data_IF_686157994751
#
_entry.id   IF_686157994751
#
_cell.length_a   1.000
_cell.length_b   1.000
_cell.length_c   1.000
_cell.angle_alpha   90.00
_cell.angle_beta   90.00
_cell.angle_gamma   90.00
#
_symmetry.space_group_name_H-M   'P 1'
#
loop_
_entity.id
_entity.type
_entity.pdbx_description
1 polymer ?
#
# COMPACT_ATOMS: atom_id res chain seq x y z
N UNK A 1 6.54 -14.96 17.72
CA UNK A 1 6.71 -14.24 16.34
C UNK A 1 7.45 -12.74 16.51
N UNK A 2 8.67 -12.31 15.85
CA UNK A 2 9.04 -10.66 16.36
C UNK A 2 9.78 -10.92 17.89
N UNK A 3 10.56 -12.01 17.91
CA UNK A 3 10.85 -12.89 19.24
C UNK A 3 9.91 -12.60 20.73
N UNK A 4 8.96 -12.27 20.55
CA UNK A 4 7.80 -12.44 21.20
C UNK A 4 7.26 -13.88 21.83
N UNK A 5 7.01 -14.46 23.05
CA UNK A 5 7.39 -15.25 23.38
C UNK A 5 5.61 -16.03 23.69
N UNK A 6 4.82 -15.08 23.75
CA UNK A 6 3.39 -15.89 24.12
C UNK A 6 2.31 -14.95 22.90
N UNK A 7 1.24 -15.41 22.29
CA UNK A 7 0.38 -14.50 21.58
C UNK A 7 -1.19 -15.10 22.73
N UNK A 8 -1.90 -13.85 22.18
CA UNK A 8 -3.66 -14.55 22.55
C UNK A 8 -3.98 -13.19 21.07
N UNK A 9 -5.30 -14.22 20.71
CA UNK A 9 -6.02 -13.79 19.62
C UNK A 9 -7.62 -13.73 19.70
N UNK A 10 -8.23 -12.51 19.01
CA UNK A 10 -9.37 -13.19 19.20
C UNK A 10 -10.05 -12.67 17.39
N UNK A 11 -10.29 -13.97 16.83
CA UNK A 11 -10.53 -14.08 15.59
C UNK A 11 -9.42 -13.67 14.65
N UNK A 12 -8.90 -12.78 13.94
CA UNK A 12 -7.77 -12.00 13.34
C UNK A 12 -6.70 -10.99 13.94
N UNK A 13 -7.31 -10.61 15.25
CA UNK A 13 -6.40 -9.76 16.29
C UNK A 13 -5.81 -10.09 16.70
N UNK A 14 -4.25 -9.99 17.10
CA UNK A 14 -3.33 -10.16 17.43
C UNK A 14 -2.31 -9.64 18.56
N UNK A 15 -2.50 -9.88 19.86
CA UNK A 15 -1.43 -9.49 21.02
C UNK A 15 -0.60 -10.10 21.37
N UNK A 16 0.62 -9.58 21.18
CA UNK A 16 2.18 -10.15 21.40
C UNK A 16 2.68 -10.00 22.42
N UNK A 17 2.91 -10.41 24.09
CA UNK A 17 3.54 -10.50 25.01
C UNK A 17 5.06 -10.79 25.05
N UNK A 18 5.52 -11.03 25.77
CA UNK A 18 6.74 -11.44 26.49
C UNK A 18 7.15 -11.20 28.03
N UNK A 19 7.63 -12.18 29.05
CA UNK A 19 7.97 -11.90 30.48
C UNK A 19 8.87 -10.47 30.45
N UNK A 20 9.76 -10.29 29.00
CA UNK A 20 10.49 -8.74 29.55
C UNK A 20 9.73 -8.07 29.43
N UNK A 21 9.68 -7.12 30.58
CA UNK A 21 9.19 -5.70 30.50
C UNK A 21 9.18 -4.81 29.50
N UNK A 22 10.84 -4.57 29.17
CA UNK A 22 11.04 -3.66 28.47
C UNK A 22 10.65 -3.72 27.44
N UNK A 23 10.20 -5.07 26.30
CA UNK A 23 9.63 -5.33 25.24
C UNK A 23 7.89 -4.53 25.34
N UNK A 24 7.17 -4.59 25.88
CA UNK A 24 6.04 -4.33 26.15
C UNK A 24 5.23 -5.45 24.93
N UNK A 25 3.90 -4.41 24.47
CA UNK A 25 3.25 -5.66 24.24
C UNK A 25 2.79 -5.28 22.32
N UNK A 26 2.52 -5.65 21.40
CA UNK A 26 2.81 -5.82 19.96
C UNK A 26 1.21 -6.72 19.43
N UNK A 27 0.55 -5.20 19.32
CA UNK A 27 -0.93 -5.65 18.29
C UNK A 27 -0.70 -5.53 17.28
N UNK A 28 -1.04 -6.58 16.40
CA UNK A 28 -0.76 -6.86 14.98
C UNK A 28 -2.39 -7.11 14.68
N UNK A 29 -2.67 -6.38 13.23
CA UNK A 29 -4.05 -5.98 12.86
C UNK A 29 -3.84 -6.42 11.14
N UNK A 30 -4.42 -7.65 10.63
CA UNK A 30 -4.07 -7.70 9.25
C UNK A 30 -4.69 -7.77 8.52
N UNK A 31 -5.14 -7.49 7.29
CA UNK A 31 -6.06 -8.45 6.32
C UNK A 31 -7.71 -8.15 7.15
N UNK A 32 -8.09 -9.35 7.42
CA UNK A 32 -9.37 -9.19 8.18
C UNK A 32 -9.52 -9.10 9.61
N UNK A 33 -8.36 -8.85 10.02
CA UNK A 33 -8.19 -8.21 11.78
C UNK A 33 -8.32 -6.75 11.78
N UNK A 34 -7.86 -6.14 10.73
CA UNK A 34 -8.37 -4.76 10.73
C UNK A 34 -9.77 -4.09 10.51
N UNK A 35 -10.52 -5.37 9.67
CA UNK A 35 -11.81 -4.88 9.28
C UNK A 35 -12.66 -5.29 10.69
N UNK A 36 -12.28 -6.44 11.41
CA UNK A 36 -12.97 -6.96 13.04
C UNK A 36 -12.86 -5.74 13.61
N UNK A 37 -11.52 -5.18 13.87
CA UNK A 37 -11.13 -4.44 14.73
C UNK A 37 -12.11 -2.63 14.26
N UNK A 38 -12.04 -2.65 13.25
CA UNK A 38 -13.14 -1.91 12.81
C UNK A 38 -14.29 -1.56 13.47
N UNK A 39 -14.80 -2.56 12.94
CA UNK A 39 -16.51 -3.05 13.69
C UNK A 39 -16.45 -2.98 15.31
N UNK A 40 -15.51 -3.05 16.14
CA UNK A 40 -15.35 -2.72 17.41
C UNK A 40 -14.97 -1.24 17.54
N UNK A 41 -14.35 -0.64 16.49
CA UNK A 41 -14.54 0.97 16.76
C UNK A 41 -15.74 1.58 16.36
N UNK A 42 -15.87 0.91 15.54
CA UNK A 42 -17.60 1.80 15.31
C UNK A 42 -18.95 1.50 16.09
N UNK A 43 -18.85 0.59 16.51
CA UNK A 43 -19.65 -0.18 17.67
C UNK A 43 -19.54 0.71 19.17
N UNK A 44 -18.80 1.26 18.81
CA UNK A 44 -17.97 2.44 20.46
C UNK A 44 -18.33 3.75 19.88
N UNK A 45 -18.92 4.10 18.48
CA UNK A 45 -18.82 5.18 18.44
C UNK A 45 -17.53 6.11 17.87
N UNK A 46 -16.45 5.23 17.49
CA UNK A 46 -15.29 5.83 17.17
C UNK A 46 -14.68 5.34 16.33
N UNK A 47 -13.41 6.12 15.29
CA UNK A 47 -13.08 5.89 14.07
C UNK A 47 -11.22 5.67 14.74
N UNK A 48 -10.78 5.30 13.41
CA UNK A 48 -9.04 4.63 13.21
C UNK A 48 -8.75 5.78 14.36
N UNK A 49 -8.82 7.38 13.25
CA UNK A 49 -8.01 8.20 13.93
C UNK A 49 -8.15 8.38 15.28
N UNK A 50 -9.24 8.13 15.88
CA UNK A 50 -9.62 7.96 17.64
C UNK A 50 -8.16 7.35 18.43
N UNK A 51 -8.60 5.68 17.88
CA UNK A 51 -7.93 4.82 18.15
C UNK A 51 -6.27 5.19 17.76
N UNK A 52 -5.76 5.44 16.37
CA UNK A 52 -3.79 6.04 16.30
C UNK A 52 -3.77 7.08 17.20
N UNK A 53 -4.58 8.04 17.59
CA UNK A 53 -4.47 9.16 18.57
C UNK A 53 -4.02 8.48 19.93
N UNK A 54 -4.85 7.58 20.90
CA UNK A 54 -4.87 7.22 21.63
C UNK A 54 -3.62 6.53 21.76
N UNK A 55 -3.15 5.50 21.09
CA UNK A 55 -1.95 4.61 20.70
C UNK A 55 -0.74 5.30 20.79
N UNK A 56 -0.74 6.72 20.21
CA UNK A 56 0.38 7.53 20.43
C UNK A 56 0.42 8.30 21.57
N UNK A 57 -0.69 8.73 22.35
CA UNK A 57 -0.40 9.29 23.65
C UNK A 57 -0.18 8.18 24.42
N UNK A 58 -0.46 7.11 24.67
CA UNK A 58 -0.01 6.05 25.44
C UNK A 58 1.59 5.78 25.22
N UNK A 59 1.98 6.35 24.51
CA UNK A 59 3.44 6.22 24.44
C UNK A 59 3.52 4.95 23.16
N UNK A 60 2.76 4.49 22.06
CA UNK A 60 3.02 3.44 21.40
C UNK A 60 3.74 3.69 19.91
N UNK A 61 4.54 2.86 19.77
CA UNK A 61 5.54 2.86 18.60
C UNK A 61 5.33 2.20 17.74
N UNK A 62 4.91 3.30 16.30
CA UNK A 62 4.05 2.71 14.81
C UNK A 62 5.56 1.54 14.40
N UNK A 63 5.20 0.06 14.22
CA UNK A 63 6.26 -0.13 13.44
C UNK A 63 5.61 -0.65 12.28
N UNK A 64 4.70 -0.40 11.89
CA UNK A 64 3.95 -1.08 10.25
C UNK A 64 2.61 -0.34 10.34
N UNK A 65 2.69 0.58 9.34
CA UNK A 65 1.46 1.20 8.24
C UNK A 65 1.02 0.59 6.85
N UNK A 66 0.06 0.25 6.94
CA UNK A 66 -0.46 0.03 5.32
C UNK A 66 -1.10 0.84 5.07
N UNK A 67 -1.25 1.11 4.10
CA UNK A 67 -2.55 2.52 3.37
C UNK A 67 -2.45 1.99 2.46
N UNK A 68 -4.17 1.30 1.88
CA UNK A 68 -4.47 0.71 0.50
C UNK A 68 -5.24 1.59 0.10
N UNK A 69 -5.27 2.15 -1.60
CA UNK A 69 -6.20 2.65 -2.42
C UNK A 69 -7.12 1.77 -2.85
N UNK A 70 -8.46 1.60 -3.19
CA UNK A 70 -8.96 0.46 -4.51
C UNK A 70 -9.50 1.58 -5.64
N UNK A 71 -8.64 0.81 -7.02
CA UNK A 71 -8.84 0.99 -8.08
C UNK A 71 -10.31 -0.28 -8.27
N UNK A 72 -11.16 1.16 -8.62
CA UNK A 72 -12.71 0.38 -9.08
C UNK A 72 -12.90 0.47 -10.44
N UNK A 73 -12.24 0.75 -11.33
CA UNK A 73 -12.34 1.63 -12.57
C UNK A 73 -11.58 0.56 -13.70
N UNK A 74 -10.00 0.02 -12.98
CA UNK A 74 -8.64 -0.41 -13.76
C UNK A 74 -7.89 0.44 -13.95
N UNK A 75 -8.63 1.70 -13.95
CA UNK A 75 -7.06 2.57 -14.05
C UNK A 75 -5.49 2.05 -14.22
N UNK A 76 -5.37 1.60 -12.81
CA UNK A 76 -4.26 0.75 -12.83
C UNK A 76 -4.08 -0.07 -13.61
N UNK A 77 -3.22 -0.47 -14.77
CA UNK A 77 -3.30 -1.46 -15.72
C UNK A 77 -2.08 -1.74 -15.03
N UNK A 78 -1.89 -2.40 -14.06
CA UNK A 78 -0.64 -3.51 -14.14
C UNK A 78 0.52 -3.94 -14.96
N UNK A 79 0.23 -4.65 -15.76
CA UNK A 79 0.99 -4.89 -17.10
C UNK A 79 1.89 -3.62 -17.63
N UNK A 80 0.66 -2.61 -17.88
CA UNK A 80 1.65 -1.51 -18.64
C UNK A 80 2.12 -0.45 -17.64
N UNK A 81 2.07 -0.63 -16.29
CA UNK A 81 3.11 -0.14 -15.39
C UNK A 81 4.21 -0.94 -15.21
N UNK A 82 3.94 -2.32 -15.61
CA UNK A 82 5.16 -3.18 -15.37
C UNK A 82 6.34 -2.49 -16.29
N UNK A 83 5.47 -2.34 -17.84
CA UNK A 83 6.67 -2.23 -19.01
C UNK A 83 6.74 -1.03 -19.08
N UNK A 84 6.29 0.06 -18.11
CA UNK A 84 6.57 1.49 -18.05
C UNK A 84 7.90 1.49 -16.98
N UNK A 85 7.89 0.41 -15.71
CA UNK A 85 9.20 0.06 -15.21
C UNK A 85 10.26 -0.39 -15.99
N UNK A 86 10.44 -0.71 -16.89
CA UNK A 86 11.23 -1.52 -18.11
C UNK A 86 12.01 -0.97 -18.77
N UNK A 87 10.97 0.14 -18.91
CA UNK A 87 11.62 1.52 -20.46
C UNK A 87 11.74 2.79 -19.82
N UNK A 88 11.86 2.78 -18.45
CA UNK A 88 12.48 3.52 -17.45
C UNK A 88 11.30 4.97 -17.43
N UNK A 89 9.93 5.06 -17.76
CA UNK A 89 9.09 5.66 -17.59
C UNK A 89 8.57 5.96 -16.17
N UNK A 90 9.54 4.98 -14.87
CA UNK A 90 8.66 4.87 -13.83
C UNK A 90 9.73 6.11 -13.15
N UNK A 91 9.41 7.36 -13.20
CA UNK A 91 10.29 8.06 -12.47
C UNK A 91 10.02 8.07 -10.66
N UNK A 92 11.36 7.59 -10.18
CA UNK A 92 10.82 7.49 -8.89
C UNK A 92 12.23 7.27 -7.74
N UNK A 93 12.19 7.60 -6.74
CA UNK A 93 13.21 7.56 -5.45
C UNK A 93 13.83 6.27 -5.38
N UNK A 94 12.87 5.06 -6.06
CA UNK A 94 12.97 4.27 -5.43
C UNK A 94 14.59 3.35 -6.56
N UNK A 95 15.06 2.64 -6.32
CA UNK A 95 16.19 2.11 -7.22
C UNK A 95 15.95 0.60 -8.04
N UNK A 96 14.53 -0.14 -7.71
CA UNK A 96 14.48 -1.25 -8.03
C UNK A 96 12.86 -1.84 -7.94
N UNK A 97 12.34 -2.48 -8.93
CA UNK A 97 10.63 -3.01 -9.11
C UNK A 97 11.24 -4.92 -9.08
N UNK A 98 9.99 -5.71 -8.80
CA UNK A 98 9.85 -6.63 -9.25
C UNK A 98 8.70 -6.55 -9.57
N UNK A 99 8.02 -7.57 -10.50
CA UNK A 99 7.05 -7.50 -11.01
C UNK A 99 7.09 -9.30 -11.17
N UNK A 100 5.70 -9.86 -10.62
CA UNK A 100 5.15 -11.52 -11.07
C UNK A 100 3.91 -11.20 -11.47
N UNK A 101 3.79 -12.97 -12.82
CA UNK A 101 2.61 -13.13 -13.10
C UNK A 101 2.01 -14.50 -12.67
N UNK A 102 1.32 -14.65 -12.19
CA UNK A 102 0.25 -16.12 -11.83
C UNK A 102 -0.36 -16.17 -12.92
N UNK A 103 -0.13 -18.17 -12.97
CA UNK A 103 -1.71 -18.54 -13.85
C UNK A 103 -1.77 -19.35 -13.74
N UNK A 104 -2.62 -20.31 -14.16
CA UNK A 104 -3.20 -21.66 -14.41
C UNK A 104 -3.05 -22.54 -15.38
N UNK A 105 -2.01 -23.15 -15.31
CA UNK A 105 -1.42 -24.33 -16.12
C UNK A 105 -2.73 -25.13 -17.01
N UNK A 106 -3.83 -24.98 -16.39
CA UNK A 106 -4.99 -26.18 -16.95
C UNK A 106 -6.25 -24.86 -17.63
N UNK A 107 -6.80 -24.83 -18.50
CA UNK A 107 -7.47 -24.00 -18.65
C UNK A 107 -9.28 -24.74 -18.40
N UNK A 108 -9.81 -23.98 -17.57
CA UNK A 108 -11.15 -24.34 -17.87
C UNK A 108 -12.33 -23.89 -18.90
N UNK A 109 -12.41 -25.09 -19.25
CA UNK A 109 -13.38 -25.21 -20.25
C UNK A 109 -14.43 -24.02 -20.98
N UNK A 110 -14.76 -23.27 -19.43
CA UNK A 110 -15.84 -21.91 -19.14
C UNK A 110 -14.88 -20.52 -19.35
N UNK A 111 -13.72 -20.61 -19.21
CA UNK A 111 -12.60 -19.66 -18.95
C UNK A 111 -11.92 -19.43 -20.12
N UNK A 112 -12.42 -18.30 -21.06
CA UNK A 112 -11.55 -17.77 -21.84
C UNK A 112 -10.38 -17.24 -21.72
N UNK A 113 -10.06 -17.28 -20.59
CA UNK A 113 -8.66 -16.60 -20.01
C UNK A 113 -8.04 -17.13 -18.81
N UNK A 114 -6.93 -17.80 -19.38
CA UNK A 114 -6.51 -18.47 -17.94
C UNK A 114 -5.92 -17.32 -16.84
N UNK A 115 -6.20 -17.44 -16.01
CA UNK A 115 -6.58 -16.39 -14.60
C UNK A 115 -5.23 -16.10 -14.63
N UNK A 116 -4.91 -15.22 -14.74
CA UNK A 116 -3.14 -14.34 -14.35
C UNK A 116 -3.16 -13.04 -13.39
N UNK A 117 -2.69 -13.70 -12.18
CA UNK A 117 -2.84 -12.38 -11.68
C UNK A 117 -1.60 -11.48 -11.99
N UNK A 118 -1.43 -10.10 -11.82
CA UNK A 118 -0.48 -9.19 -11.99
C UNK A 118 -0.18 -9.00 -10.62
N UNK A 119 1.39 -8.83 -10.19
CA UNK A 119 1.76 -7.97 -8.78
C UNK A 119 3.31 -7.20 -9.47
N UNK A 120 3.25 -5.68 -9.00
CA UNK A 120 3.96 -5.20 -9.17
C UNK A 120 4.80 -4.67 -7.72
N UNK A 121 5.75 -4.79 -7.02
CA UNK A 121 6.35 -4.12 -6.49
C UNK A 121 7.55 -2.75 -6.67
N UNK A 122 7.49 -1.75 -6.33
CA UNK A 122 8.31 -0.54 -6.47
C UNK A 122 8.95 -0.39 -5.01
N UNK A 123 10.28 -0.43 -5.43
CA UNK A 123 11.08 -0.40 -4.05
C UNK A 123 11.53 -1.85 -3.68
N UNK A 124 12.38 -1.99 -2.44
CA UNK A 124 12.52 -3.06 -1.64
C UNK A 124 11.92 -3.25 -1.05
N UNK A 125 11.35 -4.66 -0.65
CA UNK A 125 11.22 -5.12 0.55
C UNK A 125 11.25 -5.39 2.06
N UNK A 126 12.28 -4.95 1.38
CA UNK A 126 13.62 -4.43 3.09
C UNK A 126 13.71 -3.11 3.83
N UNK A 127 12.97 -2.76 2.35
CA UNK A 127 13.15 -0.67 3.02
C UNK A 127 11.87 -0.07 3.73
N UNK A 128 11.91 0.53 4.36
CA UNK A 128 10.90 1.33 5.52
C UNK A 128 9.75 1.59 4.39
N UNK A 129 9.93 1.75 3.08
CA UNK A 129 8.87 2.46 2.00
C UNK A 129 8.94 1.55 0.88
N UNK A 130 7.93 0.83 0.50
CA UNK A 130 8.00 0.06 -0.54
C UNK A 130 6.40 0.30 -1.31
N UNK A 131 6.19 0.03 -2.26
CA UNK A 131 4.47 -0.12 -2.92
C UNK A 131 4.33 -1.35 -3.58
N UNK A 132 3.10 -1.74 -3.26
CA UNK A 132 2.63 -2.88 -4.17
C UNK A 132 1.34 -3.16 -4.82
N UNK A 133 1.42 -2.90 -5.70
CA UNK A 133 0.18 -3.14 -6.91
C UNK A 133 0.03 -4.41 -7.29
N UNK A 134 -1.54 -4.63 -7.32
CA UNK A 134 -1.75 -5.56 -7.80
C UNK A 134 -3.19 -6.01 -8.34
N UNK A 135 -3.55 -6.76 -8.96
CA UNK A 135 -4.85 -7.10 -9.18
C UNK A 135 -5.97 -7.63 -8.18
N UNK A 136 -6.69 -6.79 -7.55
CA UNK A 136 -7.49 -7.32 -6.63
C UNK A 136 -8.41 -8.12 -6.93
N UNK A 137 -9.24 -8.12 -8.07
CA UNK A 137 -10.18 -8.79 -8.56
C UNK A 137 -9.77 -10.28 -8.90
N UNK A 138 -8.81 -10.54 -8.89
CA UNK A 138 -8.04 -12.00 -9.14
C UNK A 138 -8.29 -12.32 -7.48
N UNK A 139 -7.92 -12.01 -7.06
CA UNK A 139 -7.83 -12.72 -5.46
C UNK A 139 -8.93 -12.77 -4.46
N UNK A 140 -9.64 -11.72 -5.40
CA UNK A 140 -11.36 -11.60 -5.15
C UNK A 140 -11.59 -13.27 -5.58
N UNK A 141 -11.84 -13.58 -6.94
CA UNK A 141 -11.95 -14.76 -7.68
C UNK A 141 -11.42 -15.93 -7.12
N UNK A 142 -9.97 -15.86 -6.83
CA UNK A 142 -9.73 -17.19 -5.76
C UNK A 142 -9.92 -16.81 -4.64
N UNK A 143 -10.14 -16.12 -3.98
CA UNK A 143 -10.85 -16.49 -2.13
C UNK A 143 -12.18 -16.19 -2.01
N UNK A 144 -13.06 -16.13 -3.15
CA UNK A 144 -14.34 -15.63 -2.86
C UNK A 144 -15.59 -16.09 -3.93
N UNK A 145 -14.74 -16.82 -5.01
CA UNK A 145 -15.64 -16.88 -6.11
C UNK A 145 -16.04 -16.07 -7.06
N UNK A 146 -15.73 -14.68 -6.59
CA UNK A 146 -16.52 -13.94 -7.49
C UNK A 146 -15.91 -13.70 -8.83
N UNK A 147 -16.51 -13.80 -10.08
CA UNK A 147 -16.33 -13.34 -11.18
C UNK A 147 -15.32 -12.19 -11.53
N UNK A 148 -14.26 -12.45 -12.25
CA UNK A 148 -13.24 -11.29 -12.45
C UNK A 148 -13.86 -9.73 -13.19
N UNK A 149 -14.85 -10.21 -13.56
CA UNK A 149 -15.53 -9.22 -14.04
C UNK A 149 -16.72 -8.22 -13.65
N UNK A 150 -16.74 -9.19 -12.58
CA UNK A 150 -18.24 -8.37 -11.80
C UNK A 150 -17.50 -8.14 -10.26
N UNK A 151 -16.10 -8.36 -10.07
CA UNK A 151 -15.07 -8.12 -8.94
C UNK A 151 -15.53 -6.43 -8.74
N UNK A 152 -15.59 -6.22 -7.20
CA UNK A 152 -15.89 -4.35 -7.09
C UNK A 152 -15.02 -3.55 -7.20
N UNK A 153 -13.49 -4.15 -6.76
CA UNK A 153 -11.96 -4.10 -6.94
C UNK A 153 -11.18 -4.20 -7.79
N UNK A 154 -11.12 -3.61 -8.74
CA UNK A 154 -10.70 -4.12 -10.35
C UNK A 154 -9.20 -4.63 -9.78
N UNK A 155 -8.34 -3.13 -9.30
CA UNK A 155 -6.74 -3.24 -8.67
C UNK A 155 -6.76 -2.62 -7.18
N UNK A 156 -5.81 -3.13 -6.47
CA UNK A 156 -5.04 -2.38 -5.20
C UNK A 156 -3.87 -1.69 -5.42
N UNK A 157 -3.48 -0.48 -4.94
CA UNK A 157 -2.16 0.23 -4.64
C UNK A 157 -2.33 0.57 -3.20
N UNK A 158 -1.26 -0.46 -2.36
CA UNK A 158 -0.56 -0.37 -1.06
C UNK A 158 0.50 0.11 -1.28
N UNK A 159 0.58 1.01 -0.35
CA UNK A 159 1.75 1.76 0.39
C UNK A 159 2.18 0.93 1.85
N UNK A 160 3.52 0.24 1.70
CA UNK A 160 4.03 -0.20 3.21
C UNK A 160 4.89 0.63 3.89
N UNK A 161 4.64 1.30 5.10
CA UNK A 161 5.44 2.20 5.76
C UNK A 161 6.13 0.90 7.21
N UNK A 162 7.58 1.29 7.37
CA UNK A 162 7.67 0.93 8.56
C UNK A 162 8.19 1.77 9.47
N UNK A 163 8.26 1.53 10.85
CA UNK A 163 9.21 2.46 11.67
C UNK A 163 8.86 3.69 11.92
N UNK A 164 9.99 4.44 11.64
CA UNK A 164 9.86 6.14 11.46
C UNK A 164 8.81 6.99 10.54
N UNK A 165 8.81 5.91 9.25
CA UNK A 165 8.16 6.64 8.32
C UNK A 165 6.27 5.94 8.33
N UNK A 166 6.02 5.29 8.80
CA UNK A 166 4.61 4.86 9.49
C UNK A 166 4.41 5.63 10.57
N UNK A 167 5.11 6.22 11.58
CA UNK A 167 5.17 7.06 12.63
C UNK A 167 4.99 8.82 11.80
N UNK A 168 5.57 8.99 10.65
CA UNK A 168 5.25 10.59 10.32
C UNK A 168 3.54 10.41 9.36
N UNK A 169 3.75 9.14 8.45
CA UNK A 169 2.14 8.93 8.20
C UNK A 169 1.06 9.15 8.97
N UNK A 170 1.64 8.21 10.17
CA UNK A 170 0.21 8.35 11.27
C UNK A 170 0.14 9.87 11.87
N UNK A 171 1.54 10.83 11.85
CA UNK A 171 1.27 12.24 12.15
C UNK A 171 0.44 12.98 11.11
N UNK A 172 0.65 12.27 10.01
CA UNK A 172 0.06 13.62 8.27
C UNK A 172 -1.80 13.09 8.78
N UNK A 173 -1.85 11.89 9.23
CA UNK A 173 -3.43 10.96 8.80
C UNK A 173 -4.15 12.20 10.48
N UNK A 174 -3.51 11.51 11.23
CA UNK A 174 -4.21 13.00 12.56
C UNK A 174 -4.10 14.19 12.95
N UNK A 175 -3.11 14.83 11.68
CA UNK A 175 -2.91 16.29 11.50
C UNK A 175 -4.40 16.93 10.32
N UNK A 176 -4.57 16.09 9.61
CA UNK A 176 -5.42 16.72 8.48
C UNK A 176 -6.68 15.48 8.05
N UNK A 177 -6.82 14.71 9.06
CA UNK A 177 -7.80 13.13 9.32
C UNK A 177 -8.97 12.71 7.57
N UNK A 178 -7.63 13.29 7.08
CA UNK A 178 -8.09 12.79 5.32
C UNK A 178 -6.96 11.63 4.93
N UNK A 179 -7.12 10.35 4.64
CA UNK A 179 -6.52 9.40 4.47
C UNK A 179 -6.21 9.27 2.97
N UNK A 180 -6.98 9.38 1.87
CA UNK A 180 -6.85 9.78 0.69
C UNK A 180 -5.61 10.56 0.70
N UNK A 181 -5.73 11.91 1.08
CA UNK A 181 -4.90 12.95 1.15
C UNK A 181 -3.25 12.69 1.27
N UNK A 182 -3.25 11.87 2.56
CA UNK A 182 -2.34 11.53 2.98
C UNK A 182 -1.31 10.27 2.11
N UNK A 183 -2.36 9.13 1.53
CA UNK A 183 -1.72 8.19 0.59
C UNK A 183 -1.29 8.91 -1.10
N UNK A 184 -2.35 9.42 -1.46
CA UNK A 184 -1.50 10.15 -2.23
C UNK A 184 -0.39 10.94 -2.69
N UNK A 185 -0.46 11.74 -1.59
CA UNK A 185 0.63 12.67 -1.13
C UNK A 185 1.82 11.94 -0.97
N UNK A 186 1.94 10.28 -0.53
CA UNK A 186 2.69 9.71 -0.26
C UNK A 186 3.43 9.21 -1.44
N UNK A 187 2.60 8.80 -2.78
CA UNK A 187 2.68 8.30 -3.64
C UNK A 187 3.49 8.89 -4.54
N UNK A 188 2.71 10.47 -4.47
CA UNK A 188 3.26 11.64 -5.24
C UNK A 188 5.23 12.08 -5.23
N UNK A 189 5.19 12.00 -4.11
CA UNK A 189 6.61 11.93 -3.33
C UNK A 189 7.72 10.84 -3.89
N UNK A 190 6.57 9.54 -4.28
CA UNK A 190 7.80 8.74 -3.72
C UNK A 190 8.36 7.72 -5.41
N UNK A 191 6.75 8.27 -6.47
CA UNK A 191 6.14 7.82 -7.73
C UNK A 191 5.89 8.81 -8.79
N UNK A 192 6.91 8.24 -9.77
CA UNK A 192 5.50 9.33 -11.36
C UNK A 192 5.52 8.38 -12.31
N UNK A 193 4.98 8.04 -13.00
CA UNK A 193 4.59 7.20 -14.21
C UNK A 193 4.37 8.30 -15.26
N UNK A 194 5.27 8.55 -16.46
CA UNK A 194 5.41 9.33 -17.39
C UNK A 194 5.34 8.77 -18.66
N UNK A 195 5.29 9.25 -19.73
CA UNK A 195 5.40 8.99 -21.47
C UNK A 195 6.91 9.55 -21.65
N UNK A 196 7.69 8.50 -22.51
CA UNK A 196 8.90 9.14 -22.58
C UNK A 196 8.81 9.99 -23.93
N UNK A 197 9.25 11.51 -23.69
CA UNK A 197 9.15 11.98 -24.93
C UNK A 197 10.88 12.44 -25.20
N UNK A 198 11.28 12.14 -26.75
CA UNK A 198 12.66 12.20 -27.18
C UNK A 198 13.32 13.57 -26.85
N UNK A 199 12.83 14.54 -26.90
CA UNK A 199 13.32 15.88 -26.98
C UNK A 199 13.73 16.27 -25.98
N UNK A 200 12.67 15.85 -24.42
CA UNK A 200 13.33 16.01 -23.62
C UNK A 200 13.50 15.63 -22.24
N UNK A 201 14.08 16.22 -21.20
CA UNK A 201 14.86 15.56 -19.99
C UNK A 201 13.99 14.56 -19.10
N UNK A 202 14.00 13.28 -18.67
CA UNK A 202 13.05 12.44 -17.98
C UNK A 202 12.57 13.19 -17.07
N UNK A 203 13.39 14.38 -16.10
CA UNK A 203 12.30 14.99 -15.22
C UNK A 203 11.27 15.63 -15.72
N UNK A 204 10.99 16.24 -16.79
CA UNK A 204 10.06 17.15 -17.99
C UNK A 204 9.17 16.07 -18.31
N UNK A 205 9.27 14.61 -18.35
CA UNK A 205 8.41 13.66 -19.59
C UNK A 205 6.53 14.10 -18.85
N UNK A 206 5.98 13.88 -19.42
CA UNK A 206 4.22 14.24 -18.82
C UNK A 206 3.95 13.19 -18.45
N UNK A 207 2.89 12.97 -17.38
CA UNK A 207 2.44 12.19 -16.64
C UNK A 207 1.37 11.70 -17.58
N UNK A 208 1.46 9.89 -17.66
CA UNK A 208 0.74 9.34 -18.47
C UNK A 208 -0.49 9.51 -18.07
N UNK A 209 -1.68 9.94 -18.81
CA UNK A 209 -3.23 9.81 -19.02
C UNK A 209 -3.68 9.23 -17.72
N UNK A 210 -3.47 7.56 -17.78
CA UNK A 210 -3.84 6.67 -16.73
C UNK A 210 -3.67 7.83 -15.13
N UNK A 211 -2.22 7.36 -15.13
CA UNK A 211 -1.78 7.90 -13.96
C UNK A 211 -2.49 8.75 -13.46
N UNK A 212 -1.85 10.41 -13.95
CA UNK A 212 -2.76 11.20 -13.81
C UNK A 212 -4.17 11.34 -13.56
N UNK A 213 -4.74 10.70 -14.21
CA UNK A 213 -6.72 10.47 -13.56
C UNK A 213 -6.52 9.61 -12.83
N UNK A 214 -5.52 8.68 -12.16
CA UNK A 214 -5.22 7.51 -10.84
C UNK A 214 -4.93 8.72 -9.63
N UNK A 215 -3.82 9.58 -9.60
CA UNK A 215 -3.25 10.52 -8.76
C UNK A 215 -4.55 11.78 -8.52
N UNK A 216 -5.38 12.12 -9.60
CA UNK A 216 -5.99 13.22 -9.44
C UNK A 216 -4.95 14.38 -8.93
N UNK A 217 -5.49 15.62 -9.25
CA UNK A 217 -4.90 17.04 -9.27
C UNK A 217 -4.70 17.70 -7.57
N UNK A 218 -3.79 18.60 -7.69
CA UNK A 218 -3.46 19.25 -6.55
C UNK A 218 -3.22 18.46 -5.09
N UNK A 219 -1.88 17.07 -5.75
CA UNK A 219 -2.05 16.64 -4.07
C UNK A 219 -0.10 16.52 -4.19
N UNK A 220 0.49 17.72 -2.92
CA UNK A 220 1.80 18.03 -2.57
C UNK A 220 2.12 16.99 -2.28
N UNK A 221 3.69 16.46 -2.66
CA UNK A 221 4.65 15.07 -2.05
C UNK A 221 4.54 15.55 -0.92
N UNK A 222 4.08 14.39 0.19
CA UNK A 222 4.45 14.52 1.23
C UNK A 222 5.61 13.75 1.70
N UNK A 223 6.85 14.40 2.12
CA UNK A 223 8.07 13.82 3.09
C UNK A 223 7.84 13.47 4.95
N UNK A 224 7.94 12.26 4.78
CA UNK A 224 8.22 11.08 5.58
C UNK A 224 9.05 10.88 6.30
N UNK A 225 9.71 11.85 6.95
CA UNK A 225 11.05 12.28 7.46
C UNK A 225 11.53 13.91 7.74
N UNK A 226 11.84 14.35 8.96
CA UNK A 226 12.62 15.28 9.39
C UNK A 226 13.84 15.44 8.50
N UNK A 227 14.82 14.48 8.82
CA UNK A 227 15.73 14.27 7.92
C UNK A 227 16.50 14.99 6.77
N UNK A 228 17.51 15.65 6.30
CA UNK A 228 17.88 16.12 5.24
C UNK A 228 17.81 14.67 4.30
N UNK A 229 17.11 14.65 3.20
CA UNK A 229 17.30 13.61 2.31
C UNK A 229 18.58 13.66 1.57
N UNK A 230 19.67 12.19 1.36
CA UNK A 230 20.50 12.98 0.63
C UNK A 230 20.81 13.12 -0.67
N UNK A 231 21.36 14.10 -1.11
CA UNK A 231 21.50 14.08 -2.70
C UNK A 231 22.34 12.91 -3.28
N UNK A 232 21.26 12.47 -4.05
CA UNK A 232 21.58 11.38 -5.12
C UNK A 232 21.92 12.51 -6.69
N UNK A 233 23.45 12.57 -6.44
CA UNK A 233 24.09 12.92 -7.47
C UNK A 233 23.35 11.90 -8.67
#
# INVERSE_FOLDING_TARGET
HYSYTEHYYIGDIFVYTSPDEEKGVLLELKGKGCRQFESYLLAQERSWYDFLMDALVDGGVMKRLDLAINDHTGMLDIPELTEKCRNEECVSVFRSFKSYASGELVKHEEQDKAGMGYTLYIGSLKSEVYFCVYEKSYEQYIKLGIPIEEAPIKNRFEIRLKNERAYYAVRDLLTYYDAERTAFSIINRYVRFVDKEADKKRSDWKLSVRWAWFIGENREPLKLTTKPEPYTL
#
